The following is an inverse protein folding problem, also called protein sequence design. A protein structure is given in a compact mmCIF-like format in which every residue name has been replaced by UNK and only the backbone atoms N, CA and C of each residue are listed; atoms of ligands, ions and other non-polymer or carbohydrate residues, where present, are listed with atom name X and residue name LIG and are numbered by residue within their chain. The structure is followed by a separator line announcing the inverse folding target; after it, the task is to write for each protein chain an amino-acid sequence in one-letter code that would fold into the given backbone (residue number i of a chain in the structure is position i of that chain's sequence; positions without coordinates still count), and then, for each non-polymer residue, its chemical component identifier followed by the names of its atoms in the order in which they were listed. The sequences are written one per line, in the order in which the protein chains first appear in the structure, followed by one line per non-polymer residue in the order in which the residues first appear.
data_IF_189083459564
#
_entry.id   IF_189083459564
#
_cell.length_a   1.000
_cell.length_b   1.000
_cell.length_c   1.000
_cell.angle_alpha   90.00
_cell.angle_beta   90.00
_cell.angle_gamma   90.00
#
_symmetry.space_group_name_H-M   'P 1'
#
loop_
_entity.id
_entity.type
_entity.pdbx_description
1 polymer ?
#
# COMPACT_ATOMS: atom_id res chain seq x y z
N UNK A 1 -2.91 5.68 -10.54
CA UNK A 1 -3.79 5.64 -9.97
C UNK A 1 -4.75 4.55 -10.71
N UNK A 2 -5.39 3.87 -9.47
CA UNK A 2 -6.49 2.79 -10.38
C UNK A 2 -7.81 3.48 -10.71
N UNK A 3 -7.86 3.14 -12.37
CA UNK A 3 -9.01 4.10 -12.48
C UNK A 3 -10.79 3.22 -11.87
N UNK A 4 -10.30 2.49 -11.33
CA UNK A 4 -12.11 1.72 -10.49
C UNK A 4 -11.81 2.69 -9.17
N UNK A 5 -10.72 3.07 -8.81
CA UNK A 5 -11.20 4.25 -7.38
C UNK A 5 -12.15 5.60 -8.04
N UNK A 6 -12.07 6.05 -9.19
CA UNK A 6 -12.40 7.23 -9.16
C UNK A 6 -11.82 8.10 -8.54
N UNK A 7 -12.70 9.28 -7.64
CA UNK A 7 -12.04 10.13 -6.56
C UNK A 7 -12.78 9.84 -5.38
N UNK A 8 -13.17 8.72 -5.17
CA UNK A 8 -13.72 8.06 -3.94
C UNK A 8 -12.90 7.41 -2.79
N UNK A 9 -11.77 8.39 -2.52
CA UNK A 9 -10.34 7.63 -1.97
C UNK A 9 -10.14 9.08 -0.76
N UNK A 10 -9.80 9.14 0.17
CA UNK A 10 -8.77 10.02 1.06
C UNK A 10 -7.13 9.30 0.24
N UNK A 11 -6.93 10.77 -0.10
CA UNK A 11 -5.92 10.51 -0.91
C UNK A 11 -4.51 10.40 -0.02
N UNK A 12 -4.19 10.90 1.16
CA UNK A 12 -3.31 10.31 1.77
C UNK A 12 -3.77 9.01 3.21
N UNK A 13 -4.47 8.37 2.77
CA UNK A 13 -4.53 7.29 3.00
C UNK A 13 -4.28 6.27 1.79
N UNK A 14 -4.88 6.57 0.90
CA UNK A 14 -4.11 5.57 -0.81
C UNK A 14 -2.55 5.86 -0.69
N UNK A 15 -1.89 6.52 -0.39
CA UNK A 15 -0.87 6.60 0.11
C UNK A 15 0.07 6.29 0.48
N UNK A 16 -0.37 5.72 1.67
CA UNK A 16 0.00 5.54 2.73
C UNK A 16 -0.14 3.75 2.33
N UNK A 17 -1.42 3.14 2.13
CA UNK A 17 -1.18 1.99 1.76
C UNK A 17 -0.90 1.49 0.71
N UNK A 18 -0.50 2.32 -0.20
CA UNK A 18 0.35 2.28 -1.48
C UNK A 18 1.72 1.99 -1.15
N UNK A 19 1.85 2.89 0.16
CA UNK A 19 3.64 2.49 0.53
C UNK A 19 3.40 1.27 0.90
N UNK A 20 2.61 1.10 2.03
CA UNK A 20 2.69 0.12 2.77
C UNK A 20 2.44 -1.70 1.88
N UNK A 21 1.74 -1.95 0.73
CA UNK A 21 1.83 -2.52 -0.25
C UNK A 21 2.73 -3.24 -0.75
N UNK A 22 3.69 -1.90 -1.12
CA UNK A 22 5.00 -2.04 -2.14
C UNK A 22 6.29 -2.90 -0.80
N UNK A 23 6.25 -2.82 0.69
CA UNK A 23 6.71 -2.68 1.82
C UNK A 23 6.16 -4.59 2.16
N UNK A 24 5.16 -4.64 1.64
CA UNK A 24 3.99 -6.30 1.92
C UNK A 24 4.70 -7.24 1.29
N UNK A 25 5.28 -6.34 -0.86
CA UNK A 25 5.36 -6.70 -1.62
C UNK A 25 6.86 -7.57 -2.14
N UNK A 26 7.82 -6.96 -1.05
CA UNK A 26 8.90 -7.40 -0.88
C UNK A 26 9.11 -9.07 -1.18
N UNK A 27 10.24 -8.84 -2.16
CA UNK A 27 10.25 -10.54 -2.94
C UNK A 27 11.02 -11.20 -1.36
N UNK A 28 12.69 -10.43 -0.79
CA UNK A 28 13.27 -11.16 0.39
C UNK A 28 11.76 -10.78 1.65
N UNK A 29 11.41 -11.91 2.30
CA UNK A 29 10.55 -12.46 3.31
C UNK A 29 10.60 -11.43 4.35
N UNK A 30 11.77 -11.36 5.22
CA UNK A 30 12.40 -10.61 6.10
C UNK A 30 12.11 -9.10 6.01
N UNK A 31 12.36 -8.42 4.70
CA UNK A 31 12.32 -7.15 4.53
C UNK A 31 10.37 -6.62 4.47
N UNK A 32 9.70 -7.65 4.63
CA UNK A 32 8.20 -7.43 4.78
C UNK A 32 7.91 -6.82 6.44
N UNK A 33 6.91 -6.02 6.44
CA UNK A 33 6.75 -5.55 7.88
C UNK A 33 5.78 -6.65 8.70
N UNK A 34 5.93 -6.64 9.50
CA UNK A 34 5.25 -7.66 10.68
C UNK A 34 3.99 -7.24 11.31
N UNK A 35 2.48 -7.51 10.93
CA UNK A 35 1.90 -7.38 12.21
C UNK A 35 1.48 -7.62 13.29
N UNK A 36 2.24 -6.52 14.26
CA UNK A 36 2.18 -6.47 15.52
C UNK A 36 1.04 -6.64 15.86
#
# INVERSE_FOLDING_TARGET
MDKRLGNNYVVDEAELILKLGVLCSQTTPESRPTMG
#
